data_IF_802345076190
#
_entry.id   IF_802345076190
#
_cell.length_a   1.000
_cell.length_b   1.000
_cell.length_c   1.000
_cell.angle_alpha   90.00
_cell.angle_beta   90.00
_cell.angle_gamma   90.00
#
_symmetry.space_group_name_H-M   'P 1'
#
loop_
_entity.id
_entity.type
_entity.pdbx_description
1 polymer ?
#
# COMPACT_ATOMS: atom_id res chain seq x y z
N UNK A 1 5.71 -12.25 7.39
CA UNK A 1 4.98 -11.17 5.63
C UNK A 1 6.23 -11.83 4.94
N UNK A 2 7.36 -11.30 4.67
CA UNK A 2 8.44 -10.93 3.99
C UNK A 2 9.47 -12.04 3.77
N UNK A 3 9.48 -13.17 5.23
CA UNK A 3 9.97 -14.63 5.07
C UNK A 3 9.21 -15.11 4.28
N UNK A 4 7.36 -15.11 4.75
CA UNK A 4 6.73 -16.30 4.06
C UNK A 4 6.63 -16.08 2.36
N UNK A 5 6.88 -14.68 1.64
CA UNK A 5 6.88 -14.65 0.24
C UNK A 5 8.07 -14.86 -0.09
N UNK A 6 9.53 -14.55 0.64
CA UNK A 6 11.00 -15.78 -0.09
C UNK A 6 10.75 -17.20 0.33
N UNK A 7 10.15 -17.45 1.56
CA UNK A 7 10.22 -18.88 1.31
C UNK A 7 9.35 -19.36 0.01
N UNK A 8 8.23 -19.04 -0.51
CA UNK A 8 7.65 -19.12 -1.20
C UNK A 8 8.35 -19.40 -2.75
N UNK A 9 8.89 -18.02 -2.94
CA UNK A 9 9.83 -17.63 -4.54
C UNK A 9 10.82 -19.15 -4.04
N UNK A 10 11.42 -19.70 -3.19
CA UNK A 10 12.43 -20.32 -2.83
C UNK A 10 11.27 -21.97 -3.06
N UNK A 11 10.64 -22.15 -2.81
CA UNK A 11 9.98 -23.40 -2.89
C UNK A 11 9.33 -23.43 -4.18
N UNK A 12 8.61 -22.67 -4.94
CA UNK A 12 8.62 -22.10 -6.35
C UNK A 12 10.08 -22.61 -7.14
N UNK A 13 11.32 -22.29 -6.83
CA UNK A 13 12.65 -22.28 -7.59
C UNK A 13 12.68 -20.47 -8.05
N UNK A 14 11.58 -20.16 -8.00
CA UNK A 14 12.07 -18.40 -8.39
C UNK A 14 13.07 -18.01 -7.96
N UNK A 15 14.56 -18.06 -8.99
CA UNK A 15 15.66 -17.17 -8.15
C UNK A 15 15.42 -15.46 -7.92
N UNK A 16 14.73 -14.98 -9.06
CA UNK A 16 14.79 -13.62 -9.19
C UNK A 16 13.43 -13.37 -9.68
N UNK A 17 13.01 -12.32 -8.98
CA UNK A 17 11.64 -11.55 -9.63
C UNK A 17 11.32 -9.81 -9.27
N UNK A 18 10.36 -10.00 -10.38
CA UNK A 18 9.86 -8.22 -9.74
C UNK A 18 8.76 -7.96 -8.92
N UNK A 19 8.96 -7.54 -8.05
CA UNK A 19 8.21 -7.15 -6.88
C UNK A 19 7.51 -6.17 -7.21
N UNK A 20 6.03 -5.97 -6.96
CA UNK A 20 5.34 -4.79 -6.92
C UNK A 20 4.23 -5.05 -5.24
N UNK A 21 4.50 -4.74 -5.06
CA UNK A 21 3.64 -4.12 -3.62
C UNK A 21 3.18 -2.83 -3.64
N UNK A 22 1.70 -2.98 -3.19
CA UNK A 22 0.91 -1.76 -2.63
C UNK A 22 0.78 -1.66 -1.18
N UNK A 23 0.75 -0.64 -0.53
CA UNK A 23 0.44 -0.42 0.81
C UNK A 23 1.06 -1.06 1.56
N UNK A 24 0.57 -1.97 2.40
CA UNK A 24 1.67 -3.29 3.17
C UNK A 24 2.98 -3.77 2.50
N UNK A 25 1.86 -4.10 0.90
CA UNK A 25 2.74 -4.41 -0.10
C UNK A 25 4.09 -4.49 -0.38
N UNK A 26 3.93 -3.09 -0.38
CA UNK A 26 4.89 -2.16 -0.39
C UNK A 26 6.20 -2.45 0.80
N UNK A 27 5.87 -1.94 1.86
CA UNK A 27 6.83 -2.36 2.99
C UNK A 27 7.28 -4.01 3.20
N UNK A 28 6.59 -5.13 2.52
CA UNK A 28 7.05 -6.63 2.40
C UNK A 28 8.65 -6.14 1.02
N UNK A 29 7.54 -5.45 0.26
CA UNK A 29 9.23 -5.49 -0.71
C UNK A 29 10.23 -4.74 -0.15
N UNK A 30 9.82 -3.19 0.26
CA UNK A 30 11.24 -2.57 0.79
C UNK A 30 12.15 -4.01 1.79
N UNK A 31 11.12 -4.73 2.70
CA UNK A 31 12.00 -5.57 3.66
C UNK A 31 12.91 -6.65 2.98
N UNK A 32 12.19 -6.96 1.92
CA UNK A 32 13.12 -7.92 0.59
C UNK A 32 13.97 -7.41 0.22
N UNK A 33 13.82 -6.18 -0.48
CA UNK A 33 15.06 -5.70 -1.25
C UNK A 33 16.10 -5.28 -0.20
N UNK A 34 15.87 -4.76 0.99
CA UNK A 34 16.66 -4.52 1.91
C UNK A 34 17.58 -5.65 2.65
N UNK A 35 17.20 -6.97 2.96
CA UNK A 35 17.70 -7.89 3.40
C UNK A 35 17.83 -8.92 2.31
N UNK A 36 17.34 -8.94 0.81
CA UNK A 36 17.91 -9.89 -0.09
C UNK A 36 17.64 -9.52 -1.02
N UNK A 37 18.73 -8.63 -1.84
CA UNK A 37 18.93 -7.60 -2.82
C UNK A 37 18.90 -8.02 -4.06
N UNK A 38 19.71 -9.14 -4.28
CA UNK A 38 19.94 -10.56 -5.03
C UNK A 38 19.04 -11.13 -5.75
N UNK A 39 17.73 -10.98 -4.94
CA UNK A 39 16.34 -11.86 -5.40
C UNK A 39 15.56 -10.94 -6.33
N UNK A 40 16.03 -10.02 -6.37
CA UNK A 40 14.69 -8.98 -6.67
C UNK A 40 15.00 -8.21 -8.27
N UNK A 41 14.59 -8.07 -9.04
CA UNK A 41 14.88 -7.63 -10.28
C UNK A 41 14.96 -6.28 -10.52
N UNK A 42 13.36 -5.80 -9.91
CA UNK A 42 12.84 -4.33 -9.96
C UNK A 42 11.91 -4.37 -8.74
N UNK A 43 11.91 -2.99 -8.79
CA UNK A 43 10.84 -2.95 -7.19
C UNK A 43 9.82 -1.75 -7.90
N UNK A 44 8.38 -2.21 -7.59
CA UNK A 44 7.07 -1.31 -8.14
C UNK A 44 6.19 -0.85 -6.34
N UNK A 45 6.20 0.01 -5.87
CA UNK A 45 6.22 0.64 -4.90
C UNK A 45 5.00 1.42 -5.15
N UNK A 46 3.80 1.30 -4.27
CA UNK A 46 2.49 1.51 -5.15
C UNK A 46 1.90 1.95 -3.55
N UNK A 47 1.29 3.48 -3.64
CA UNK A 47 0.67 4.03 -2.64
C UNK A 47 1.03 3.46 -0.89
N UNK A 48 2.29 3.35 -0.80
CA UNK A 48 2.92 2.92 0.51
C UNK A 48 4.33 4.08 0.83
N UNK A 49 4.89 3.29 2.26
CA UNK A 49 5.55 4.51 2.73
C UNK A 49 6.98 3.80 3.70
N UNK A 50 8.33 4.57 3.01
CA UNK A 50 9.10 4.01 3.97
C UNK A 50 9.31 3.99 5.52
N UNK A 51 8.27 4.22 6.25
CA UNK A 51 7.68 4.62 7.23
C UNK A 51 7.04 5.15 7.66
N UNK A 52 5.29 4.72 7.93
CA UNK A 52 4.38 4.82 8.52
C UNK A 52 4.18 5.86 10.12
N UNK A 53 5.30 5.38 10.89
CA UNK A 53 5.57 5.53 11.85
C UNK A 53 6.84 7.02 12.01
N UNK A 54 7.63 7.10 10.85
CA UNK A 54 8.01 8.50 11.24
C UNK A 54 7.62 9.88 11.34
N UNK A 55 8.41 10.36 12.39
CA UNK A 55 8.04 11.35 12.75
C UNK A 55 8.24 12.63 11.54
N UNK A 56 9.21 12.61 10.51
CA UNK A 56 9.43 13.55 9.34
C UNK A 56 8.45 13.20 8.63
N UNK A 57 7.87 12.39 8.63
CA UNK A 57 6.63 11.97 7.70
C UNK A 57 4.71 12.66 7.57
N UNK A 58 4.24 12.91 7.10
CA UNK A 58 3.52 13.16 7.35
C UNK A 58 2.24 12.25 8.01
N UNK A 59 0.98 12.59 8.90
CA UNK A 59 0.62 11.61 9.30
C UNK A 59 -0.69 11.24 8.36
N UNK A 60 -1.66 10.21 8.26
CA UNK A 60 -2.88 10.51 8.27
C UNK A 60 -3.89 11.39 8.34
N UNK A 61 -4.72 11.86 6.91
CA UNK A 61 -5.46 13.07 7.30
C UNK A 61 -6.42 12.44 8.11
N UNK A 62 -6.76 13.67 9.69
CA UNK A 62 -7.88 13.09 10.62
C UNK A 62 -9.11 12.84 10.04
N UNK A 63 -9.33 13.44 9.26
CA UNK A 63 -11.25 13.07 8.60
C UNK A 63 -10.79 11.80 8.06
N UNK A 64 -9.84 10.84 7.48
CA UNK A 64 -9.45 9.35 7.30
C UNK A 64 -9.97 8.94 8.28
N UNK A 65 -9.14 9.35 9.29
CA UNK A 65 -8.84 8.53 10.80
C UNK A 65 -10.39 8.44 11.36
N UNK A 66 -10.71 9.52 11.61
CA UNK A 66 -12.32 9.14 12.08
C UNK A 66 -13.42 9.02 11.03
N UNK A 67 -13.02 8.53 10.01
CA UNK A 67 -13.83 7.92 8.95
C UNK A 67 -13.32 6.48 9.26
N UNK A 68 -12.15 5.73 9.88
CA UNK A 68 -11.77 4.49 9.82
C UNK A 68 -12.48 4.44 11.23
N UNK A 69 -12.23 5.36 12.42
CA UNK A 69 -13.04 4.73 13.59
C UNK A 69 -14.13 4.42 13.88
N UNK A 70 -14.70 5.12 12.77
CA UNK A 70 -16.58 4.76 13.05
C UNK A 70 -16.53 3.97 12.09
N UNK A 71 -16.16 3.11 10.92
CA UNK A 71 -16.15 2.31 10.51
C UNK A 71 -15.95 1.04 11.43
N UNK A 72 -14.76 1.29 12.16
CA UNK A 72 -13.94 0.12 13.44
C UNK A 72 -15.60 -0.39 14.29
N UNK A 73 -16.40 0.97 14.82
CA UNK A 73 -17.70 0.84 15.35
C UNK A 73 -18.62 -0.07 14.57
N UNK A 74 -18.33 0.39 13.50
CA UNK A 74 -19.70 -0.02 12.86
C UNK A 74 -19.46 -2.28 12.68
N UNK A 75 -18.33 -2.46 12.34
CA UNK A 75 -17.87 -3.62 12.24
C UNK A 75 -17.92 -4.42 13.92
N UNK A 76 -17.97 -3.76 14.79
CA UNK A 76 -18.37 -4.52 16.09
C UNK A 76 -19.62 -4.87 16.20
N UNK A 77 -20.45 -3.72 15.53
CA UNK A 77 -21.70 -3.76 15.27
C UNK A 77 -22.27 -4.87 14.40
N UNK A 78 -21.50 -5.35 13.82
CA UNK A 78 -21.95 -6.70 12.62
C UNK A 78 -22.03 -5.97 11.62
N UNK A 79 -21.80 -4.66 11.04
CA UNK A 79 -22.63 -4.24 9.67
C UNK A 79 -21.08 -3.76 9.57
N UNK A 80 -20.63 -5.02 8.70
CA UNK A 80 -18.89 -4.71 8.17
C UNK A 80 -19.42 -4.52 6.69
N UNK A 81 -20.28 -4.43 6.02
CA UNK A 81 -20.70 -4.39 4.27
C UNK A 81 -20.24 -2.67 4.85
N UNK A 82 -21.37 -2.20 5.42
CA UNK A 82 -21.51 -0.43 5.49
C UNK A 82 -19.86 0.33 6.21
N UNK A 83 -19.43 -0.92 7.07
CA UNK A 83 -18.25 -0.27 7.39
C UNK A 83 -16.53 -0.25 6.40
N UNK A 84 -16.81 -1.53 5.59
CA UNK A 84 -16.09 -1.15 4.13
C UNK A 84 -15.90 -0.16 3.63
N UNK A 85 -17.39 0.08 3.02
CA UNK A 85 -17.78 1.41 2.07
C UNK A 85 -17.49 2.53 2.75
N UNK A 86 -17.66 2.82 3.87
CA UNK A 86 -17.69 3.88 4.47
C UNK A 86 -15.69 4.22 4.06
N UNK A 87 -14.98 2.91 4.50
CA UNK A 87 -13.40 3.15 4.43
C UNK A 87 -13.14 3.48 3.16
N UNK A 88 -13.51 2.77 1.91
CA UNK A 88 -13.58 3.08 0.40
C UNK A 88 -13.56 4.13 -0.03
N UNK A 89 -14.82 5.11 0.74
CA UNK A 89 -15.24 6.32 0.27
C UNK A 89 -14.53 7.26 1.29
N UNK A 90 -13.95 7.07 1.78
CA UNK A 90 -13.32 7.83 2.69
C UNK A 90 -11.65 7.72 2.19
N UNK A 91 -11.40 6.99 1.18
CA UNK A 91 -10.04 6.61 0.97
C UNK A 91 -9.76 7.14 -0.62
N UNK A 92 -10.55 7.08 -1.26
CA UNK A 92 -10.66 7.27 -2.38
C UNK A 92 -10.23 9.04 -2.60
N UNK A 93 -9.65 9.71 -4.21
CA UNK A 93 -9.08 10.79 -4.43
C UNK A 93 -10.50 11.42 -4.92
N UNK A 94 -10.50 12.81 -6.00
CA UNK A 94 -11.46 13.54 -6.45
C UNK A 94 -11.77 12.84 -7.95
N UNK A 95 -10.57 12.50 -8.30
CA UNK A 95 -10.50 12.16 -9.87
C UNK A 95 -11.76 10.96 -10.51
N UNK A 96 -12.00 9.86 -9.76
CA UNK A 96 -12.77 8.54 -9.86
C UNK A 96 -13.58 8.81 -9.37
N UNK A 97 -14.94 8.60 -9.90
CA UNK A 97 -16.08 7.91 -9.26
C UNK A 97 -16.17 6.49 -8.89
N UNK A 98 -17.23 6.03 -8.05
CA UNK A 98 -17.47 4.21 -8.11
C UNK A 98 -18.76 4.30 -7.83
N UNK A 99 -19.42 3.07 -8.19
CA UNK A 99 -20.91 2.64 -7.83
C UNK A 99 -20.89 1.77 -6.65
N UNK A 100 -21.31 2.17 -5.78
CA UNK A 100 -22.01 1.74 -4.60
C UNK A 100 -21.90 0.33 -4.84
N UNK A 101 -22.77 -0.51 -6.51
CA UNK A 101 -22.67 -1.29 -6.39
C UNK A 101 -21.66 -2.31 -6.68
N UNK A 102 -20.82 -1.73 -6.94
CA UNK A 102 -19.37 -2.34 -8.10
C UNK A 102 -18.55 -2.42 -6.59
N UNK A 103 -18.96 -1.69 -5.79
CA UNK A 103 -17.72 -1.44 -4.85
C UNK A 103 -18.30 -2.82 -3.75
N UNK A 104 -19.99 -3.34 -3.72
CA UNK A 104 -20.43 -3.80 -2.24
C UNK A 104 -20.33 -5.70 -3.24
N UNK A 105 -19.83 -5.44 -5.02
CA UNK A 105 -19.28 -6.80 -5.14
C UNK A 105 -18.10 -7.03 -5.05
N UNK A 106 -17.04 -6.38 -4.65
CA UNK A 106 -15.57 -6.52 -4.67
C UNK A 106 -15.56 -7.21 -3.27
N UNK A 107 -16.47 -6.31 -2.14
CA UNK A 107 -16.48 -7.19 -1.19
C UNK A 107 -17.12 -8.08 -1.00
N UNK A 108 -18.29 -8.68 -1.63
CA UNK A 108 -19.07 -9.73 -1.57
C UNK A 108 -17.01 -11.43 -1.87
N UNK A 109 -16.63 -10.51 -2.88
CA UNK A 109 -15.84 -11.82 -3.56
C UNK A 109 -14.44 -11.83 -2.01
N UNK A 110 -14.06 -10.81 -1.57
CA UNK A 110 -13.24 -10.54 -0.40
C UNK A 110 -13.73 -11.61 0.95
N UNK A 111 -14.99 -11.18 1.66
CA UNK A 111 -15.68 -11.57 2.53
C UNK A 111 -15.40 -13.20 2.10
N UNK A 112 -16.01 -14.06 1.25
CA UNK A 112 -16.06 -15.45 0.48
C UNK A 112 -14.72 -16.18 0.67
N UNK A 113 -13.59 -15.46 1.01
CA UNK A 113 -12.47 -15.92 1.15
C UNK A 113 -11.97 -15.49 2.69
N UNK A 114 -12.86 -15.53 3.48
CA UNK A 114 -12.75 -15.22 5.25
C UNK A 114 -11.50 -14.80 5.55
N UNK A 115 -11.54 -13.60 5.57
CA UNK A 115 -10.32 -12.78 5.27
C UNK A 115 -10.43 -11.94 7.01
N UNK A 116 -10.57 -12.63 7.56
CA UNK A 116 -11.01 -12.36 9.43
C UNK A 116 -9.37 -11.89 9.81
N UNK A 117 -8.38 -11.63 9.35
CA UNK A 117 -6.75 -11.22 9.22
C UNK A 117 -6.41 -9.63 9.68
N UNK A 118 -7.31 -8.66 9.37
CA UNK A 118 -7.10 -7.10 9.43
C UNK A 118 -6.27 -6.75 10.49
N UNK A 119 -6.95 -7.50 11.46
CA UNK A 119 -6.69 -7.20 12.92
C UNK A 119 -4.35 -7.67 12.89
N UNK A 120 -4.22 -8.35 12.34
CA UNK A 120 -3.25 -9.17 12.57
C UNK A 120 -2.26 -8.69 11.60
N UNK A 121 -2.42 -7.85 10.41
CA UNK A 121 -2.00 -6.61 9.39
C UNK A 121 -1.81 -5.30 9.78
N UNK A 122 -2.54 -4.62 10.68
CA UNK A 122 -2.45 -3.46 11.27
C UNK A 122 -1.30 -3.76 12.39
N UNK A 123 -1.01 -4.99 13.40
CA UNK A 123 -0.04 -5.08 14.36
C UNK A 123 1.22 -5.00 13.49
N UNK A 124 1.35 -5.67 12.48
CA UNK A 124 2.49 -6.12 11.92
C UNK A 124 3.31 -4.59 10.88
N UNK A 125 1.97 -3.67 10.58
CA UNK A 125 2.25 -2.56 10.08
C UNK A 125 2.79 -1.32 11.14
N UNK A 126 2.40 -1.83 12.48
CA UNK A 126 2.90 -1.05 13.70
C UNK A 126 3.99 -1.65 14.13
N UNK A 127 4.93 -2.94 13.95
CA UNK A 127 5.61 -3.43 14.10
C UNK A 127 7.02 -2.98 12.80
N UNK A 128 6.58 -2.65 11.95
CA UNK A 128 7.88 -2.52 10.80
C UNK A 128 8.70 -1.20 11.18
N UNK A 129 9.82 -1.24 11.25
CA UNK A 129 10.76 0.19 11.26
C UNK A 129 10.35 0.89 10.42
N UNK A 130 10.87 1.76 10.33
CA UNK A 130 11.15 3.12 9.46
C UNK A 130 12.56 2.77 8.79
N UNK A 131 12.10 2.74 7.47
CA UNK A 131 13.47 2.36 6.42
C UNK A 131 13.86 3.65 5.58
N UNK A 132 13.42 4.91 6.26
CA UNK A 132 14.31 6.54 5.64
C UNK A 132 15.25 6.31 5.80
N UNK A 133 16.36 5.96 6.50
CA UNK A 133 17.25 6.04 6.70
C UNK A 133 18.69 5.22 5.86
N UNK A 134 17.46 4.23 5.44
CA UNK A 134 18.34 2.64 4.80
C UNK A 134 17.47 2.75 3.15
N UNK A 135 16.92 3.93 2.65
CA UNK A 135 16.37 3.89 1.27
C UNK A 135 17.62 3.80 0.55
N UNK A 136 18.86 4.84 0.20
CA UNK A 136 20.05 4.96 0.00
C UNK A 136 20.84 3.40 -0.35
N UNK A 137 20.32 2.42 0.88
CA UNK A 137 20.85 1.22 0.37
C UNK A 137 20.37 -0.19 -0.46
N UNK A 138 18.76 0.71 -0.93
CA UNK A 138 18.35 -0.09 -1.97
C UNK A 138 18.82 0.73 -3.48
N UNK A 139 19.61 -0.53 -4.07
CA UNK A 139 20.29 -0.38 -5.54
C UNK A 139 19.26 -0.76 -6.06
N UNK A 140 18.42 -0.69 -6.44
CA UNK A 140 17.41 -1.85 -7.10
C UNK A 140 16.36 -0.68 -7.83
N UNK A 141 16.31 -0.99 -9.79
CA UNK A 141 15.67 -0.01 -9.91
C UNK A 141 13.79 -0.10 -9.78
N UNK A 142 13.92 1.18 -9.32
CA UNK A 142 12.52 1.28 -8.57
C UNK A 142 11.35 2.32 -9.01
N UNK A 143 10.55 2.14 -9.28
CA UNK A 143 8.98 2.45 -9.61
C UNK A 143 8.55 2.58 -8.49
N UNK A 144 8.03 4.12 -7.87
CA UNK A 144 7.21 4.63 -6.85
C UNK A 144 5.97 5.20 -7.57
N UNK A 145 5.26 4.67 -7.12
CA UNK A 145 3.35 5.39 -6.97
C UNK A 145 2.58 5.61 -6.67
N UNK A 146 1.98 7.09 -6.17
CA UNK A 146 1.03 7.79 -5.46
C UNK A 146 -0.07 8.56 -5.64
N UNK A 147 -0.94 8.56 -5.10
CA UNK A 147 -1.70 9.33 -5.23
C UNK A 147 -1.65 10.76 -5.00
N UNK A 148 -1.99 11.69 -5.52
CA UNK A 148 -1.46 13.51 -4.66
C UNK A 148 -2.45 13.47 -3.76
N UNK A 149 -3.71 12.85 -3.61
CA UNK A 149 -4.99 13.19 -2.82
C UNK A 149 -4.92 11.67 -1.51
N UNK A 150 -4.12 10.69 -1.42
CA UNK A 150 -3.98 9.81 -0.29
C UNK A 150 -4.19 10.30 0.52
N UNK A 151 -5.52 10.10 1.50
CA UNK A 151 -5.12 10.49 2.89
C UNK A 151 -4.83 9.61 3.65
N UNK A 152 -4.58 8.24 3.54
CA UNK A 152 -3.53 7.26 4.48
C UNK A 152 -2.49 7.93 4.34
N UNK A 153 -1.56 7.78 3.04
CA UNK A 153 0.22 7.22 2.50
C UNK A 153 0.12 9.24 1.85
N UNK A 154 0.17 10.04 2.63
CA UNK A 154 0.19 11.79 2.10
C UNK A 154 1.06 11.36 1.10
N UNK A 155 1.36 12.31 -0.32
CA UNK A 155 2.56 12.32 -0.92
C UNK A 155 3.70 12.09 -0.76
N UNK A 156 3.69 12.89 0.01
CA UNK A 156 5.76 13.54 1.01
C UNK A 156 6.35 11.89 1.54
N UNK A 157 5.43 10.57 1.78
CA UNK A 157 5.92 9.36 1.54
C UNK A 157 6.52 8.90 0.47
N UNK A 158 6.12 9.47 -0.64
CA UNK A 158 6.29 8.73 -2.19
C UNK A 158 7.29 9.80 -2.80
N UNK A 159 7.73 11.11 -2.43
CA UNK A 159 8.85 12.40 -2.31
C UNK A 159 9.72 11.22 -1.24
N UNK A 160 9.69 11.01 -0.35
CA UNK A 160 10.56 10.19 0.77
C UNK A 160 11.28 9.19 -0.02
N UNK A 161 10.68 8.15 -0.65
CA UNK A 161 10.75 7.11 -1.16
C UNK A 161 11.66 7.14 -2.43
N UNK A 162 11.49 8.07 -3.53
CA UNK A 162 11.84 8.53 -4.49
C UNK A 162 13.14 8.64 -4.46
N UNK A 163 13.11 10.58 -3.18
CA UNK A 163 14.30 10.81 -2.85
C UNK A 163 15.56 10.05 -2.67
N UNK A 164 14.94 8.88 -1.73
CA UNK A 164 15.41 8.23 -1.18
C UNK A 164 16.51 7.10 -2.04
N UNK A 165 15.40 6.40 -2.77
CA UNK A 165 16.27 4.95 -3.82
C UNK A 165 16.65 5.96 -4.66
N UNK A 166 18.38 5.58 -4.60
CA UNK A 166 19.03 6.31 -5.73
C UNK A 166 18.54 6.48 -7.39
N UNK A 167 17.84 4.77 -7.93
CA UNK A 167 17.18 4.14 -8.73
C UNK A 167 15.92 4.32 -9.03
N UNK A 168 15.35 5.46 -8.84
CA UNK A 168 14.03 5.42 -8.82
C UNK A 168 13.18 6.66 -9.70
N UNK A 169 12.28 5.90 -10.01
CA UNK A 169 10.84 7.01 -10.86
C UNK A 169 10.08 7.33 -10.01
N UNK A 170 9.36 8.83 -9.86
CA UNK A 170 7.99 8.48 -9.35
C UNK A 170 7.23 8.68 -10.47
N UNK A 171 6.13 8.05 -10.16
CA UNK A 171 4.86 8.55 -11.05
C UNK A 171 3.98 9.40 -10.00
N UNK A 172 3.19 10.41 -9.91
CA UNK A 172 2.16 10.79 -9.57
C UNK A 172 0.87 10.70 -9.81
N UNK A 173 -0.25 10.07 -9.53
CA UNK A 173 -1.99 9.66 -10.15
C UNK A 173 -2.50 11.14 -9.68
N UNK A 174 -2.57 12.14 -10.05
CA UNK A 174 -3.11 13.00 -9.89
C UNK A 174 -4.73 13.06 -9.37
N UNK A 175 -5.09 13.71 -8.41
CA UNK A 175 -6.56 13.51 -8.17
C UNK A 175 -7.12 12.08 -7.82
N UNK A 176 -6.10 11.32 -7.27
CA UNK A 176 -6.07 10.18 -6.53
C UNK A 176 -5.63 9.83 -5.68
N UNK A 177 -6.78 8.81 -5.03
CA UNK A 177 -6.10 9.14 -3.16
C UNK A 177 -5.30 7.03 -3.30
N UNK A 178 -5.85 6.87 -1.86
CA UNK A 178 -5.26 5.53 -1.63
C UNK A 178 -5.95 4.34 -2.40
N UNK A 179 -6.57 4.55 -3.78
CA UNK A 179 -6.99 3.51 -4.84
C UNK A 179 -5.96 3.35 -5.89
N UNK A 180 -6.18 2.58 -6.52
CA UNK A 180 -5.50 2.06 -7.74
C UNK A 180 -6.83 1.62 -8.94
N UNK A 181 -6.75 2.67 -9.47
CA UNK A 181 -7.89 3.00 -10.74
C UNK A 181 -7.71 1.62 -12.02
N UNK A 182 -8.72 1.24 -12.18
CA UNK A 182 -8.60 0.24 -13.45
C UNK A 182 -8.32 0.85 -14.58
N UNK A 183 -8.78 2.15 -14.88
CA UNK A 183 -8.56 3.16 -15.52
C UNK A 183 -6.64 3.68 -15.97
N UNK A 184 -6.29 3.48 -14.56
CA UNK A 184 -4.94 3.77 -15.01
C UNK A 184 -3.44 2.91 -15.30
N UNK A 185 -4.57 1.89 -15.26
CA UNK A 185 -2.99 0.59 -15.75
C UNK A 185 -2.30 0.72 -16.90
N UNK A 186 -3.74 1.23 -18.11
CA UNK A 186 -2.51 1.28 -19.38
C UNK A 186 -1.34 2.48 -18.84
N UNK A 187 -1.72 3.73 -18.38
CA UNK A 187 -1.18 4.24 -18.09
C UNK A 187 0.17 4.02 -17.52
N UNK A 188 0.06 3.72 -16.32
CA UNK A 188 1.30 3.23 -15.49
C UNK A 188 2.27 1.77 -16.02
N UNK A 189 1.32 0.69 -17.23
CA UNK A 189 2.43 0.38 -17.93
C UNK A 189 3.03 0.29 -19.23
N UNK A 190 3.07 1.67 -19.60
CA UNK A 190 3.82 2.03 -20.76
C UNK A 190 5.06 2.96 -20.51
#
# INVERSE_FOLDING_TARGET
>A
MANDAMALMKYLKIKKAHLVGASMGGLIAQTIALNSPEIVSSLTLMVTSPGIRDERLSKPDPIFLDGMTESALMMIKNNQKEAMLKTFKASIGTRFSYDDLVIEELFNIVDDHGTNTYAFHSKAIEKTPSYLDKLKDIKIPTLVINGSEDPLIPIDHAFALSEGITESKLYVMEGVGHELPEELINEISS
#
